data_IF_615108706931
#
_entry.id   IF_615108706931
#
_cell.length_a   1.000
_cell.length_b   1.000
_cell.length_c   1.000
_cell.angle_alpha   90.00
_cell.angle_beta   90.00
_cell.angle_gamma   90.00
#
_symmetry.space_group_name_H-M   'P 1'
#
loop_
_entity.id
_entity.type
_entity.pdbx_description
1 polymer ?
#
# COMPACT_ATOMS: atom_id res chain seq x y z
N UNK A 1 -13.47 -21.18 10.86
CA UNK A 1 -12.13 -20.35 10.08
C UNK A 1 -12.34 -19.98 8.62
N UNK A 2 -11.92 -19.00 8.77
CA UNK A 2 -12.09 -18.13 7.34
C UNK A 2 -11.26 -18.93 6.47
N UNK A 3 -11.60 -19.22 5.05
CA UNK A 3 -10.85 -20.28 4.00
C UNK A 3 -9.88 -19.15 3.50
N UNK A 4 -8.96 -19.92 2.83
CA UNK A 4 -7.82 -19.13 2.21
C UNK A 4 -8.60 -18.32 0.62
N UNK A 5 -9.32 -19.19 0.34
CA UNK A 5 -10.06 -18.29 -1.03
C UNK A 5 -10.72 -17.14 -0.29
N UNK A 6 -11.80 -17.31 0.75
CA UNK A 6 -12.57 -16.52 1.24
C UNK A 6 -11.29 -15.24 2.10
N UNK A 7 -10.66 -15.40 2.25
CA UNK A 7 -9.49 -14.01 2.52
C UNK A 7 -9.29 -13.69 1.11
N UNK A 8 -8.75 -14.09 0.43
CA UNK A 8 -8.02 -13.47 -0.84
C UNK A 8 -9.70 -12.51 -1.58
N UNK A 9 -10.77 -13.12 -1.57
CA UNK A 9 -11.86 -12.52 -1.72
C UNK A 9 -12.38 -11.28 -1.12
N UNK A 10 -12.12 -11.52 0.36
CA UNK A 10 -12.03 -10.15 1.34
C UNK A 10 -10.83 -9.16 0.78
N UNK A 11 -9.36 -9.39 0.00
CA UNK A 11 -8.53 -8.49 -0.14
C UNK A 11 -9.29 -7.62 -1.25
N UNK A 12 -9.93 -8.59 -2.46
CA UNK A 12 -10.13 -8.57 -3.36
C UNK A 12 -11.41 -7.05 -3.15
N UNK A 13 -12.42 -7.60 -2.07
CA UNK A 13 -13.32 -6.55 -2.12
C UNK A 13 -12.74 -4.95 -1.33
N UNK A 14 -11.73 -5.24 -0.03
CA UNK A 14 -11.20 -4.35 0.03
C UNK A 14 -10.47 -3.03 -1.01
N UNK A 15 -9.62 -3.61 -1.98
CA UNK A 15 -9.49 -2.93 -3.02
C UNK A 15 -10.63 -2.48 -3.71
N UNK A 16 -11.61 -2.52 -4.06
CA UNK A 16 -12.96 -2.38 -4.92
C UNK A 16 -13.50 -1.27 -4.04
N UNK A 17 -13.58 -1.76 -2.42
CA UNK A 17 -13.85 -0.73 -1.74
C UNK A 17 -12.91 0.70 -1.84
N UNK A 18 -11.66 0.65 -1.58
CA UNK A 18 -10.82 1.43 -1.93
C UNK A 18 -10.79 2.14 -3.87
N UNK A 19 -11.22 1.79 -4.40
CA UNK A 19 -11.74 2.67 -5.82
C UNK A 19 -12.99 3.16 -5.94
N UNK A 20 -13.87 2.57 -5.07
CA UNK A 20 -14.73 3.50 -5.29
C UNK A 20 -14.91 4.35 -4.01
N UNK A 21 -14.17 4.73 -3.39
CA UNK A 21 -13.46 6.09 -2.53
C UNK A 21 -14.77 5.58 -1.38
N UNK A 22 -14.94 4.21 -0.74
CA UNK A 22 -15.71 3.79 0.27
C UNK A 22 -14.70 3.60 1.60
N UNK A 23 -14.00 4.12 2.17
CA UNK A 23 -12.22 4.47 2.34
C UNK A 23 -12.68 3.00 3.61
N UNK A 24 -14.03 3.87 4.55
CA UNK A 24 -14.27 3.29 5.52
C UNK A 24 -14.77 1.68 5.80
N UNK A 25 -15.46 1.32 4.77
CA UNK A 25 -15.57 0.06 4.44
C UNK A 25 -14.58 -0.69 4.17
N UNK A 26 -13.41 -0.10 3.16
CA UNK A 26 -12.23 -1.05 2.63
C UNK A 26 -11.17 -0.85 4.07
N UNK A 27 -11.12 0.01 5.05
CA UNK A 27 -10.56 -0.37 6.50
C UNK A 27 -11.52 -1.57 7.28
N UNK A 28 -12.75 -1.49 7.40
CA UNK A 28 -13.08 -2.74 8.11
C UNK A 28 -13.03 -3.75 7.38
N UNK A 29 -13.01 -4.13 5.66
CA UNK A 29 -12.44 -5.53 5.19
C UNK A 29 -10.94 -5.37 5.54
N UNK A 30 -9.85 -4.50 5.47
CA UNK A 30 -8.75 -4.80 5.93
C UNK A 30 -8.36 -5.28 7.40
N UNK A 31 -8.83 -4.58 8.08
CA UNK A 31 -8.86 -5.18 9.57
C UNK A 31 -9.48 -6.66 9.61
N UNK A 32 -10.50 -7.35 9.01
CA UNK A 32 -10.94 -8.28 8.94
C UNK A 32 -10.17 -9.42 8.40
N UNK A 33 -9.00 -8.93 7.36
CA UNK A 33 -7.84 -9.76 6.53
C UNK A 33 -6.88 -9.63 7.43
N UNK A 34 -6.42 -8.57 8.41
CA UNK A 34 -5.31 -8.79 9.07
C UNK A 34 -5.80 -10.05 10.39
N UNK A 35 -7.01 -9.80 10.59
CA UNK A 35 -7.31 -10.44 11.81
C UNK A 35 -7.26 -12.13 11.21
N UNK A 36 -7.52 -12.37 10.33
CA UNK A 36 -7.66 -13.96 9.91
C UNK A 36 -6.46 -14.54 8.99
N UNK A 37 -5.69 -13.15 9.16
CA UNK A 37 -4.33 -13.70 8.67
C UNK A 37 -3.43 -12.63 9.02
N UNK A 38 -2.59 -12.39 10.79
CA UNK A 38 -1.50 -11.66 10.95
C UNK A 38 -0.38 -11.61 10.52
N UNK A 39 0.05 -12.40 10.24
CA UNK A 39 1.23 -12.84 9.65
C UNK A 39 1.25 -12.00 7.93
N UNK A 40 0.48 -11.93 7.06
CA UNK A 40 -0.23 -11.62 6.08
C UNK A 40 0.14 -10.21 5.88
N UNK A 41 1.00 -9.89 4.35
CA UNK A 41 0.79 -8.59 4.28
C UNK A 41 -0.08 -7.44 4.05
N UNK A 42 -1.17 -8.42 3.14
CA UNK A 42 -2.43 -7.58 2.49
C UNK A 42 -3.44 -7.02 3.14
N UNK A 43 -3.66 -7.53 4.64
CA UNK A 43 -4.79 -7.11 5.53
C UNK A 43 -3.50 -5.17 5.78
N UNK A 44 -2.31 -5.33 6.64
CA UNK A 44 -1.64 -4.01 6.78
C UNK A 44 -1.22 -3.22 5.74
N UNK A 45 -1.25 -3.69 4.82
CA UNK A 45 -1.01 -3.09 3.69
C UNK A 45 -2.00 -2.23 2.73
N UNK A 46 -3.42 -3.37 2.99
CA UNK A 46 -4.54 -2.54 2.68
C UNK A 46 -5.39 -0.91 3.65
N UNK A 47 -4.80 -1.59 5.17
CA UNK A 47 -5.17 -0.45 6.05
C UNK A 47 -3.87 0.39 5.87
N UNK A 48 -2.99 0.86 5.21
CA UNK A 48 -2.49 1.46 5.14
C UNK A 48 -2.21 2.82 3.60
N UNK A 49 -3.50 1.90 3.24
CA UNK A 49 -3.60 2.56 1.87
C UNK A 49 -5.23 3.16 2.32
N UNK A 50 -5.75 2.31 2.91
CA UNK A 50 -7.14 3.50 3.87
C UNK A 50 -6.89 4.55 3.93
N UNK A 51 -5.72 4.41 5.01
CA UNK A 51 -4.86 6.01 5.61
C UNK A 51 -4.33 6.95 4.99
N UNK A 52 -4.16 6.58 3.28
CA UNK A 52 -3.88 7.19 2.35
C UNK A 52 -4.63 7.50 1.71
N UNK A 53 -5.75 7.20 1.57
CA UNK A 53 -7.14 7.86 0.77
C UNK A 53 -7.83 8.83 2.42
N UNK A 54 -7.74 8.38 3.52
CA UNK A 54 -8.44 9.52 4.00
C UNK A 54 -7.41 10.70 4.74
N UNK A 55 -6.05 10.59 3.92
CA UNK A 55 -4.94 11.34 4.37
C UNK A 55 -4.38 11.36 5.17
N UNK A 56 -4.50 10.45 6.44
CA UNK A 56 -3.45 10.09 7.49
C UNK A 56 -2.18 9.74 7.12
N UNK A 57 -1.72 10.60 6.52
CA UNK A 57 -0.49 9.87 5.64
C UNK A 57 0.85 9.37 6.64
N UNK A 58 0.61 10.26 8.29
CA UNK A 58 1.48 9.37 8.98
C UNK A 58 1.26 8.15 9.95
N UNK A 59 0.05 7.88 10.08
CA UNK A 59 -0.39 6.45 10.11
C UNK A 59 0.27 5.39 8.74
N UNK A 60 -0.50 5.66 7.45
CA UNK A 60 -0.16 4.91 6.27
C UNK A 60 1.68 4.82 6.40
N UNK A 61 2.87 5.81 6.77
CA UNK A 61 4.18 5.87 6.82
C UNK A 61 4.53 4.75 8.06
N UNK A 62 3.58 4.76 8.76
CA UNK A 62 3.80 4.17 10.24
C UNK A 62 4.00 2.17 9.82
N UNK A 63 2.39 2.66 9.43
CA UNK A 63 2.69 1.06 9.21
C UNK A 63 3.25 0.25 7.76
N UNK A 64 3.38 0.94 6.95
CA UNK A 64 4.30 0.57 5.90
C UNK A 64 5.30 0.09 6.41
N UNK A 65 6.34 1.05 7.25
CA UNK A 65 7.43 0.56 7.89
C UNK A 65 7.69 -0.52 8.46
N UNK A 66 6.78 -0.83 9.00
CA UNK A 66 6.66 -1.80 10.09
C UNK A 66 6.43 -3.21 9.08
N UNK A 67 5.94 -3.17 8.13
CA UNK A 67 6.32 -4.59 7.12
C UNK A 67 7.52 -5.28 6.70
N UNK A 68 7.59 -6.07 6.56
CA UNK A 68 8.78 -7.09 6.08
C UNK A 68 9.10 -5.82 4.24
N UNK A 69 9.86 -5.80 4.27
CA UNK A 69 10.35 -5.05 2.28
C UNK A 69 10.09 -5.68 1.38
N UNK A 70 8.82 -5.36 0.89
CA UNK A 70 8.19 -5.71 -0.22
C UNK A 70 8.41 -4.66 -1.41
N UNK A 71 8.34 -5.24 -2.46
CA UNK A 71 8.23 -3.69 -3.86
C UNK A 71 6.65 -3.39 -3.63
N UNK A 72 5.49 -3.67 -3.11
CA UNK A 72 4.60 -3.03 -2.56
C UNK A 72 4.64 -2.24 -1.82
N UNK A 73 5.20 -2.67 -0.23
CA UNK A 73 5.15 -1.80 0.80
C UNK A 73 6.48 -0.62 0.49
N UNK A 74 7.68 -0.98 0.03
CA UNK A 74 8.37 0.05 -0.79
C UNK A 74 7.86 1.36 -1.57
N UNK A 75 6.98 0.51 -2.92
CA UNK A 75 5.83 1.51 -3.30
C UNK A 75 5.00 2.95 -3.14
N UNK A 76 4.25 1.76 -1.53
CA UNK A 76 3.31 2.70 -1.52
C UNK A 76 4.05 3.60 -0.32
N UNK A 77 5.06 3.05 0.27
CA UNK A 77 5.89 4.30 1.12
C UNK A 77 6.92 4.96 0.61
N UNK A 78 7.05 4.67 -0.68
CA UNK A 78 7.40 6.12 -1.59
C UNK A 78 6.41 7.16 -2.10
N UNK A 79 5.29 6.96 -2.46
CA UNK A 79 3.90 7.15 -2.34
C UNK A 79 3.36 8.06 -1.39
N UNK A 80 3.43 7.54 -0.15
CA UNK A 80 2.53 8.20 1.47
C UNK A 80 3.89 9.12 1.66
N UNK A 81 5.34 9.23 1.17
CA UNK A 81 6.68 10.41 1.42
C UNK A 81 6.54 11.23 0.35
N UNK A 82 5.72 10.77 -0.68
CA UNK A 82 5.91 11.72 -1.65
C UNK A 82 4.69 12.96 -1.25
N UNK A 83 3.53 12.10 -1.19
CA UNK A 83 2.39 13.28 -0.61
C UNK A 83 2.56 14.17 0.46
N UNK A 84 3.77 13.76 1.49
CA UNK A 84 3.90 14.34 2.53
C UNK A 84 4.80 15.56 2.51
N UNK A 85 5.36 15.77 1.38
CA UNK A 85 6.29 16.03 0.56
C UNK A 85 8.04 15.99 0.84
N UNK A 86 8.14 14.97 1.59
CA UNK A 86 9.18 14.03 1.90
C UNK A 86 10.07 13.67 0.58
N UNK A 87 10.47 14.26 -0.52
CA UNK A 87 10.95 14.31 -1.54
C UNK A 87 12.15 13.27 -1.89
N UNK A 88 12.93 13.49 -1.03
CA UNK A 88 14.46 12.59 -0.62
C UNK A 88 14.27 11.06 -0.64
N UNK A 89 13.31 10.99 0.66
CA UNK A 89 13.05 9.37 0.77
C UNK A 89 11.92 8.93 0.07
N UNK A 90 10.86 9.60 -0.41
CA UNK A 90 10.19 9.26 -1.41
C UNK A 90 10.66 8.56 -2.87
N UNK A 91 11.69 9.60 -3.11
CA UNK A 91 12.92 9.45 -4.60
C UNK A 91 13.40 8.01 -4.14
N UNK A 92 14.07 7.97 -3.32
CA UNK A 92 14.85 6.50 -2.56
C UNK A 92 14.30 4.98 -2.71
N UNK A 93 12.96 5.36 -2.23
CA UNK A 93 12.37 4.25 -2.10
C UNK A 93 11.15 3.63 -3.54
N UNK A 94 11.14 4.73 -4.13
CA UNK A 94 10.60 4.71 -5.90
C UNK A 94 11.34 3.87 -6.43
N UNK A 95 12.55 4.56 -6.55
CA UNK A 95 13.72 4.19 -7.71
C UNK A 95 14.36 3.24 -7.19
N UNK A 96 14.41 2.39 -5.94
CA UNK A 96 14.39 1.38 -5.66
C UNK A 96 13.83 0.13 -6.05
N UNK A 97 12.20 0.17 -6.31
CA UNK A 97 11.47 -0.69 -6.82
C UNK A 97 11.72 -0.66 -8.24
N UNK A 98 11.75 0.99 -8.69
CA UNK A 98 11.71 1.05 -10.46
C UNK A 98 13.05 0.30 -11.10
N UNK A 99 13.78 0.09 -10.23
CA UNK A 99 14.95 -0.32 -10.73
C UNK A 99 15.68 -1.81 -10.14
N UNK A 100 14.28 -2.63 -9.82
CA UNK A 100 14.15 -3.95 -9.36
C UNK A 100 13.56 -4.78 -10.93
N UNK A 101 12.56 -5.63 -10.27
CA UNK A 101 11.74 -5.94 -11.59
C UNK A 101 11.14 -5.19 -12.88
N UNK A 102 11.96 -4.35 -13.44
CA UNK A 102 11.64 -3.83 -14.49
C UNK A 102 9.94 -3.77 -15.02
N UNK A 103 9.93 -5.00 -15.52
CA UNK A 103 8.36 -5.55 -15.95
C UNK A 103 7.17 -6.07 -14.93
N UNK A 104 7.82 -5.67 -13.54
CA UNK A 104 6.87 -6.03 -12.77
C UNK A 104 5.54 -4.88 -12.23
N UNK A 105 4.56 -5.36 -12.18
CA UNK A 105 3.60 -4.05 -11.61
C UNK A 105 3.85 -2.88 -10.93
N UNK A 106 4.58 -3.20 -9.68
CA UNK A 106 4.82 -2.23 -8.66
C UNK A 106 5.98 -1.29 -9.47
N UNK A 107 7.20 -1.40 -10.39
CA UNK A 107 7.97 -1.42 -10.98
C UNK A 107 7.62 -0.12 -11.47
N UNK A 108 6.21 -0.65 -12.61
CA UNK A 108 5.52 0.52 -13.49
C UNK A 108 5.07 1.87 -12.14
N UNK A 109 4.26 1.25 -11.70
CA UNK A 109 3.81 2.17 -10.35
C UNK A 109 4.84 3.12 -9.82
N UNK A 110 5.73 2.23 -9.45
CA UNK A 110 7.14 3.52 -9.15
C UNK A 110 7.01 4.37 -9.95
N UNK A 111 7.93 3.91 -11.48
CA UNK A 111 8.27 5.08 -12.43
C UNK A 111 7.01 6.05 -12.25
N UNK A 112 6.08 5.84 -12.71
CA UNK A 112 4.70 6.76 -12.99
C UNK A 112 4.96 7.74 -12.01
N UNK A 113 5.10 7.54 -10.41
CA UNK A 113 5.30 7.84 -9.48
C UNK A 113 6.27 8.99 -9.25
N UNK A 114 7.40 9.07 -9.84
CA UNK A 114 8.98 9.55 -10.02
C UNK A 114 8.33 10.96 -10.74
N UNK A 115 7.87 10.36 -12.03
CA UNK A 115 7.45 11.37 -13.09
C UNK A 115 6.77 12.54 -12.40
N UNK A 116 5.27 11.49 -11.87
CA UNK A 116 3.95 12.92 -11.10
C UNK A 116 4.82 13.80 -10.24
N UNK A 117 5.71 13.36 -9.08
CA UNK A 117 6.44 14.00 -8.30
C UNK A 117 7.23 15.07 -8.25
N UNK A 118 8.01 14.44 -9.55
CA UNK A 118 9.29 14.96 -10.12
C UNK A 118 10.52 14.45 -9.24
N UNK A 119 10.46 13.31 -9.01
CA UNK A 119 11.34 12.83 -7.72
C UNK A 119 12.79 12.50 -7.90
#
# INVERSE_FOLDING_TARGET
>A
MIGTEDVRALVDLGFIALSAGLNRHARKIFEGVEAARPEGEAGPLGLALADMAEGDLDAAVARLRALPPSDAALTYLGLARARQGDRDEAARALRRVAAGDVDGPFAALAAAAIEEFRL
#
